data_IF_781519399262
#
_entry.id   IF_781519399262
#
_cell.length_a   1.000
_cell.length_b   1.000
_cell.length_c   1.000
_cell.angle_alpha   90.00
_cell.angle_beta   90.00
_cell.angle_gamma   90.00
#
_symmetry.space_group_name_H-M   'P 1'
#
loop_
_entity.id
_entity.type
_entity.pdbx_description
1 polymer ?
#
# COMPACT_ATOMS: atom_id res chain seq x y z
N UNK A 1 18.95 -20.78 5.89
CA UNK A 1 18.06 -20.89 5.09
C UNK A 1 18.18 -19.24 4.67
N UNK A 2 17.36 -19.49 3.37
CA UNK A 2 17.28 -18.24 2.78
C UNK A 2 15.71 -17.44 3.64
N UNK A 3 15.96 -15.89 4.13
CA UNK A 3 14.48 -15.51 4.39
C UNK A 3 13.88 -14.84 3.31
N UNK A 4 12.32 -15.44 3.09
CA UNK A 4 11.76 -14.85 2.21
C UNK A 4 11.74 -13.34 2.57
N UNK A 5 11.53 -12.21 1.24
CA UNK A 5 10.99 -11.19 1.30
C UNK A 5 9.91 -11.01 1.71
N UNK A 6 9.39 -9.66 2.39
CA UNK A 6 8.03 -9.14 2.69
C UNK A 6 7.74 -8.44 1.54
N UNK A 7 6.24 -9.27 1.48
CA UNK A 7 5.43 -8.90 0.14
C UNK A 7 4.63 -7.38 0.72
N UNK A 8 3.57 -6.91 -0.17
CA UNK A 8 2.78 -5.84 -0.15
C UNK A 8 1.53 -6.49 -0.47
N UNK A 9 0.77 -5.38 -0.55
CA UNK A 9 -1.24 -5.93 -0.89
C UNK A 9 -1.55 -5.65 -2.40
N UNK A 10 -0.21 -5.30 -3.22
CA UNK A 10 -0.38 -4.50 -4.37
C UNK A 10 -1.24 -2.84 -4.64
N UNK A 11 -0.34 -1.78 -4.02
CA UNK A 11 -1.22 -0.73 -4.27
C UNK A 11 -0.15 0.21 -4.18
N UNK A 12 -0.38 1.11 -5.22
CA UNK A 12 0.58 2.15 -5.36
C UNK A 12 -0.31 3.86 -4.73
N UNK A 13 0.72 4.20 -4.15
CA UNK A 13 0.24 5.32 -3.92
C UNK A 13 0.76 6.31 -4.23
N UNK A 14 -0.06 7.60 -4.25
CA UNK A 14 1.00 8.94 -4.45
C UNK A 14 0.36 9.88 -3.00
N UNK A 15 1.45 10.78 -2.92
CA UNK A 15 1.20 11.72 -1.53
C UNK A 15 1.13 12.87 -1.94
N UNK A 16 -0.45 13.56 -1.20
CA UNK A 16 -1.12 14.59 -1.45
C UNK A 16 -0.79 15.52 -0.93
N UNK A 17 0.11 15.89 0.07
CA UNK A 17 0.86 16.98 1.13
C UNK A 17 2.22 17.29 0.88
N UNK A 18 2.60 18.40 1.93
CA UNK A 18 3.89 18.83 1.81
C UNK A 18 4.36 18.09 2.58
N UNK A 19 5.73 17.86 2.40
CA UNK A 19 6.45 16.80 3.10
C UNK A 19 6.39 15.24 2.94
N UNK A 20 6.06 14.96 1.67
CA UNK A 20 5.45 13.52 1.51
C UNK A 20 4.47 12.25 2.27
N UNK A 21 3.53 13.41 3.02
CA UNK A 21 2.58 12.58 3.64
C UNK A 21 0.81 13.09 3.14
N UNK A 22 0.18 11.93 3.65
CA UNK A 22 -1.55 12.30 3.09
C UNK A 22 -1.26 11.24 1.83
N UNK A 23 -1.53 9.99 1.91
CA UNK A 23 -1.64 9.18 1.09
C UNK A 23 -3.04 8.95 0.35
N UNK A 24 -2.83 8.96 -1.38
CA UNK A 24 -4.07 8.80 -1.80
C UNK A 24 -3.38 7.22 -3.12
N UNK A 25 -4.46 6.52 -3.30
CA UNK A 25 -4.43 5.19 -4.09
C UNK A 25 -4.29 5.90 -5.14
N UNK A 26 -3.15 6.07 -6.14
CA UNK A 26 -3.43 6.30 -7.56
C UNK A 26 -3.00 4.80 -8.20
N UNK A 27 -2.73 3.84 -8.15
CA UNK A 27 -2.99 2.66 -8.75
C UNK A 27 -3.59 1.56 -8.16
N UNK A 28 -4.05 0.28 -8.82
CA UNK A 28 -3.92 -0.61 -8.14
C UNK A 28 -3.70 -2.00 -9.34
N UNK A 29 -2.34 -2.61 -9.48
CA UNK A 29 -1.66 -3.34 -10.26
C UNK A 29 -2.40 -4.72 -10.43
N UNK A 30 -2.50 -5.12 -11.42
CA UNK A 30 -3.01 -6.04 -12.01
C UNK A 30 -2.04 -7.50 -10.99
N UNK A 31 -3.34 -8.72 -10.76
CA UNK A 31 -2.86 -9.95 -9.71
C UNK A 31 -2.35 -9.19 -8.35
N UNK A 32 -2.40 -8.31 -8.28
CA UNK A 32 -2.80 -7.52 -6.53
C UNK A 32 -4.02 -7.89 -5.61
N UNK A 33 -3.88 -8.26 -4.95
CA UNK A 33 -4.49 -8.41 -3.51
C UNK A 33 -5.43 -7.15 -3.05
N UNK A 34 -5.50 -6.21 -3.75
CA UNK A 34 -6.16 -4.88 -3.62
C UNK A 34 -7.24 -5.19 -4.30
N UNK A 35 -6.52 -4.62 -5.44
CA UNK A 35 -7.97 -4.82 -7.15
C UNK A 35 -8.66 -5.88 -7.10
N UNK A 36 -7.83 -7.40 -6.79
CA UNK A 36 -8.98 -8.68 -6.60
C UNK A 36 -10.03 -8.45 -5.17
N UNK A 37 -9.70 -7.91 -4.47
CA UNK A 37 -11.18 -7.74 -3.42
C UNK A 37 -11.56 -6.66 -4.18
N UNK A 38 -11.67 -5.97 -4.96
CA UNK A 38 -13.22 -4.87 -5.23
C UNK A 38 -13.38 -4.10 -4.34
N UNK A 39 -12.58 -3.90 -3.27
CA UNK A 39 -13.25 -3.20 -2.30
C UNK A 39 -12.66 -1.54 -1.99
N UNK A 40 -11.55 -1.83 -2.62
CA UNK A 40 -10.68 0.01 -3.19
C UNK A 40 -10.82 0.05 -4.25
N UNK A 41 -10.74 1.31 -3.98
CA UNK A 41 -10.75 2.53 -5.88
C UNK A 41 -9.49 3.41 -5.89
N UNK A 42 -9.16 3.99 -6.87
CA UNK A 42 -8.33 4.96 -7.17
C UNK A 42 -8.54 6.27 -6.61
N UNK A 43 -8.23 7.15 -5.49
CA UNK A 43 -8.70 8.01 -5.01
C UNK A 43 -9.03 8.24 -3.87
N UNK A 44 -8.99 6.28 -3.34
CA UNK A 44 -9.26 6.43 -2.11
C UNK A 44 -8.09 7.13 -0.98
N UNK A 45 -8.29 7.59 -0.23
CA UNK A 45 -7.58 8.26 1.11
C UNK A 45 -7.02 6.90 1.80
N UNK A 46 -5.72 6.88 2.15
CA UNK A 46 -5.11 6.24 3.46
C UNK A 46 -5.24 7.16 4.88
N UNK A 47 -6.10 6.12 5.67
CA UNK A 47 -5.84 7.09 7.04
C UNK A 47 -5.27 5.92 7.91
N UNK A 48 -5.39 4.62 7.88
CA UNK A 48 -4.56 4.01 8.95
C UNK A 48 -3.98 2.86 8.15
N UNK A 49 -2.99 2.09 8.97
CA UNK A 49 -2.68 0.61 8.72
C UNK A 49 -2.63 -0.10 9.59
N UNK A 50 -2.93 -1.11 9.85
CA UNK A 50 -2.97 -2.24 10.88
C UNK A 50 -3.46 -1.39 12.64
N UNK A 51 -4.21 0.02 12.24
CA UNK A 51 -5.19 0.74 13.48
C UNK A 51 -4.19 1.55 13.40
N UNK A 52 -3.33 1.93 13.20
CA UNK A 52 -1.84 3.20 13.27
C UNK A 52 -2.09 3.81 12.33
N UNK A 53 -2.65 5.44 12.86
CA UNK A 53 -2.92 6.18 12.01
C UNK A 53 -1.39 6.99 11.35
N UNK A 54 -1.61 7.46 9.78
CA UNK A 54 -0.81 7.29 9.08
C UNK A 54 -1.13 8.28 7.93
N UNK A 55 -1.85 9.19 8.55
CA UNK A 55 -2.03 10.80 7.80
C UNK A 55 -1.51 11.63 7.44
N UNK A 56 -0.20 11.87 8.28
CA UNK A 56 0.69 12.31 8.80
C UNK A 56 2.67 11.72 8.63
N UNK A 57 1.95 10.69 8.08
CA UNK A 57 3.27 9.45 8.34
C UNK A 57 3.72 9.74 6.34
N UNK A 58 4.89 9.43 6.63
CA UNK A 58 5.49 9.27 4.93
C UNK A 58 5.54 7.99 4.35
N UNK A 59 5.82 7.97 2.93
CA UNK A 59 5.82 6.83 2.56
C UNK A 59 6.57 5.51 3.32
N UNK A 60 7.85 6.20 3.44
CA UNK A 60 8.95 5.50 4.48
C UNK A 60 9.01 4.61 5.91
N UNK A 61 7.47 5.54 6.41
CA UNK A 61 7.35 5.22 7.90
C UNK A 61 6.13 4.10 7.77
N UNK A 62 5.20 4.19 6.51
CA UNK A 62 4.41 3.41 6.65
C UNK A 62 4.60 1.61 5.82
N UNK A 63 5.54 1.36 5.09
CA UNK A 63 6.19 0.62 4.37
C UNK A 63 6.31 -0.64 5.18
N UNK A 64 6.60 -0.45 6.96
CA UNK A 64 7.12 -1.55 7.29
C UNK A 64 5.77 -2.01 8.14
N UNK A 65 4.78 -0.94 8.22
CA UNK A 65 3.60 -1.38 8.73
C UNK A 65 2.41 -2.11 7.62
N UNK A 66 2.91 -1.89 6.15
CA UNK A 66 2.08 -2.36 5.04
C UNK A 66 2.92 -4.09 4.63
N UNK A 67 4.00 -3.83 4.49
CA UNK A 67 4.68 -4.84 4.15
C UNK A 67 4.61 -6.24 5.22
N UNK A 68 4.92 -6.98 5.11
CA UNK A 68 5.18 -8.94 6.17
C UNK A 68 5.06 -9.91 5.27
N UNK A 69 5.35 -10.93 6.21
CA UNK A 69 5.27 -11.98 5.50
C UNK A 69 4.05 -12.90 4.42
N UNK A 70 4.39 -12.91 3.50
CA UNK A 70 3.63 -13.59 2.13
C UNK A 70 2.19 -14.31 2.75
N UNK A 71 1.16 -14.64 2.22
CA UNK A 71 0.21 -14.60 3.03
C UNK A 71 -0.76 -14.23 4.43
N UNK A 72 0.35 -13.34 5.09
CA UNK A 72 -0.40 -12.42 5.98
C UNK A 72 -1.42 -12.05 6.20
N UNK A 73 -2.26 -11.06 7.11
CA UNK A 73 -2.97 -10.22 6.51
C UNK A 73 -2.80 -8.55 6.88
N UNK A 74 -3.04 -7.41 6.30
CA UNK A 74 -2.98 -6.49 6.78
C UNK A 74 -4.44 -5.41 6.69
N UNK A 75 -4.77 -4.79 7.76
CA UNK A 75 -6.36 -4.01 8.32
C UNK A 75 -5.87 -2.67 7.31
N UNK A 76 -6.58 -2.04 6.41
CA UNK A 76 -6.10 -0.65 6.28
C UNK A 76 -7.61 0.24 6.28
N UNK A 77 -7.48 0.93 7.13
CA UNK A 77 -8.58 2.65 6.69
C UNK A 77 -8.51 3.35 6.08
N UNK A 78 -9.44 3.34 4.99
CA UNK A 78 -9.36 4.74 3.50
C UNK A 78 -10.54 4.88 3.92
N UNK A 79 -10.57 6.35 3.52
CA UNK A 79 -11.60 7.36 3.16
C UNK A 79 -12.02 7.62 1.87
N UNK A 80 -13.13 7.64 1.49
CA UNK A 80 -13.62 8.23 0.35
C UNK A 80 -14.76 8.65 0.44
N UNK A 81 -14.52 10.16 0.21
CA UNK A 81 -15.59 11.43 0.83
C UNK A 81 -15.00 11.65 2.00
N UNK A 82 -16.80 11.50 2.35
CA UNK A 82 -16.95 11.84 3.72
C UNK A 82 -17.17 10.16 4.83
N UNK A 83 -16.79 9.06 3.50
CA UNK A 83 -17.13 8.00 4.77
C UNK A 83 -15.46 7.37 4.42
N UNK A 84 -15.27 6.69 5.42
CA UNK A 84 -14.73 5.82 6.17
C UNK A 84 -14.96 4.36 5.92
N UNK A 85 -13.88 3.38 5.41
CA UNK A 85 -14.06 1.85 5.45
C UNK A 85 -13.06 1.39 5.63
N UNK A 86 -12.78 0.09 6.62
CA UNK A 86 -12.02 -0.51 7.15
C UNK A 86 -11.64 -2.19 5.91
N UNK A 87 -10.96 -2.35 5.38
CA UNK A 87 -10.67 -3.24 4.90
C UNK A 87 -9.20 -4.29 4.93
N UNK A 88 -10.17 -5.60 5.12
CA UNK A 88 -9.12 -6.28 5.07
C UNK A 88 -8.31 -7.08 4.11
N UNK A 89 -7.07 -6.90 3.98
CA UNK A 89 -6.07 -7.58 2.55
C UNK A 89 -5.19 -8.43 2.73
N UNK A 90 -4.57 -9.91 2.08
CA UNK A 90 -4.00 -10.77 2.36
C UNK A 90 -2.96 -10.12 1.54
N UNK A 91 -1.56 -10.35 1.92
CA UNK A 91 0.13 -9.70 1.49
C UNK A 91 0.02 -10.94 0.50
N UNK A 92 0.69 -10.61 -0.74
CA UNK A 92 1.31 -11.37 -1.99
C UNK A 92 2.30 -10.81 -2.75
N UNK A 93 2.74 -11.45 -3.29
CA UNK A 93 3.17 -11.20 -4.48
C UNK A 93 2.12 -10.71 -5.59
N UNK A 94 2.74 -9.48 -6.22
CA UNK A 94 1.83 -8.79 -7.59
C UNK A 94 2.91 -9.29 -8.39
N UNK A 95 2.23 -10.34 -9.43
CA UNK A 95 3.30 -11.34 -10.70
C UNK A 95 2.80 -9.56 -11.57
N UNK A 96 3.92 -8.87 -11.40
CA UNK A 96 3.74 -7.89 -12.45
C UNK A 96 4.86 -8.30 -13.85
N UNK A 97 4.79 -8.46 -15.16
CA UNK A 97 5.84 -8.58 -15.75
C UNK A 97 5.77 -6.99 -16.82
N UNK A 98 5.77 -5.89 -15.28
CA UNK A 98 5.71 -4.65 -15.63
C UNK A 98 6.98 -3.87 -15.48
N UNK A 99 7.87 -3.18 -16.72
CA UNK A 99 9.24 -2.28 -15.75
C UNK A 99 8.18 -1.09 -15.59
N UNK A 100 8.21 -0.88 -14.65
CA UNK A 100 8.11 0.48 -14.02
C UNK A 100 8.28 0.56 -12.72
N UNK A 101 8.70 -0.37 -11.78
CA UNK A 101 9.44 0.16 -10.63
C UNK A 101 11.11 0.44 -10.82
N UNK A 102 11.08 1.77 -10.74
CA UNK A 102 12.68 2.61 -10.72
C UNK A 102 12.65 2.49 -9.26
N UNK A 103 13.47 1.32 -8.82
CA UNK A 103 14.30 1.44 -7.86
C UNK A 103 14.83 2.63 -7.68
N UNK A 104 15.26 3.60 -7.29
CA UNK A 104 16.15 4.87 -7.10
C UNK A 104 17.12 3.88 -5.99
N UNK A 105 17.85 3.57 -7.30
CA UNK A 105 19.13 2.92 -6.57
C UNK A 105 20.06 4.27 -6.12
N UNK A 106 19.78 4.85 -5.18
CA UNK A 106 21.51 5.84 -4.48
C UNK A 106 21.99 5.66 -5.10
N UNK A 107 22.44 6.16 -6.14
CA UNK A 107 24.12 6.32 -6.30
C UNK A 107 24.65 6.70 -5.38
N UNK A 108 26.23 6.27 -5.49
CA UNK A 108 27.09 6.60 -4.97
C UNK A 108 27.56 8.10 -4.39
#
# INVERSE_FOLDING_TARGET
GEKKPDVGVGIVFESTKEGDTGLVVANLPEGGSARASNQIQIGDELVAVGGTDVTEKTPRDIAPLMLGPEGSAVTLLLKRREKTRTVCLRRGFVMQNSPGVTILESDR
#
